data_IF_675522986051
#
_entry.id   IF_675522986051
#
_cell.length_a   1.000
_cell.length_b   1.000
_cell.length_c   1.000
_cell.angle_alpha   90.00
_cell.angle_beta   90.00
_cell.angle_gamma   90.00
#
_symmetry.space_group_name_H-M   'P 1'
#
loop_
_entity.id
_entity.type
_entity.pdbx_description
1 polymer ?
#
# COMPACT_ATOMS: atom_id res chain seq x y z
N UNK A 1 27.16 -75.97 8.75
CA UNK A 1 27.45 -74.88 9.36
C UNK A 1 26.68 -73.85 8.95
N UNK A 2 26.17 -73.44 9.91
CA UNK A 2 24.62 -72.69 10.00
C UNK A 2 25.34 -71.59 9.80
N UNK A 3 24.62 -70.53 8.99
CA UNK A 3 25.23 -69.08 8.26
C UNK A 3 23.97 -68.13 9.38
N UNK A 4 24.76 -67.69 10.82
CA UNK A 4 23.79 -66.76 10.98
C UNK A 4 23.61 -65.63 10.38
N UNK A 5 21.97 -65.03 10.01
CA UNK A 5 22.04 -64.05 9.55
C UNK A 5 21.93 -62.84 10.52
N UNK A 6 23.18 -62.01 10.34
CA UNK A 6 22.67 -61.17 11.08
C UNK A 6 22.06 -59.79 10.79
N UNK A 7 20.85 -60.06 11.94
CA UNK A 7 19.67 -58.78 11.62
C UNK A 7 20.21 -57.61 12.09
N UNK A 8 20.82 -56.69 11.35
CA UNK A 8 21.13 -55.45 11.69
C UNK A 8 19.80 -55.14 12.28
N UNK A 9 19.82 -54.67 13.37
CA UNK A 9 18.37 -53.88 13.79
C UNK A 9 18.96 -52.16 12.99
N UNK A 10 17.93 -51.90 12.04
CA UNK A 10 17.95 -50.67 11.44
C UNK A 10 17.64 -49.76 12.49
N UNK A 11 18.65 -48.82 12.98
CA UNK A 11 18.43 -47.86 13.77
C UNK A 11 16.95 -46.90 13.61
N UNK A 12 15.78 -47.06 14.20
CA UNK A 12 14.50 -46.07 13.83
C UNK A 12 15.15 -44.69 13.35
N UNK A 13 15.91 -43.86 13.76
CA UNK A 13 16.66 -42.48 14.20
C UNK A 13 16.99 -42.38 12.40
N UNK A 14 17.50 -43.65 11.71
CA UNK A 14 18.21 -43.02 10.38
C UNK A 14 16.99 -43.14 9.13
N UNK A 15 15.86 -43.12 9.41
CA UNK A 15 14.35 -42.87 8.52
C UNK A 15 13.83 -42.23 9.53
N UNK A 16 13.60 -41.63 10.88
CA UNK A 16 13.10 -40.59 11.32
C UNK A 16 13.25 -39.43 10.60
N UNK A 17 15.11 -39.36 10.34
CA UNK A 17 15.59 -37.98 9.99
C UNK A 17 15.50 -37.56 8.97
N UNK A 18 15.50 -37.79 8.25
CA UNK A 18 15.39 -37.75 6.12
C UNK A 18 13.20 -37.28 6.26
N UNK A 19 12.36 -38.32 7.21
CA UNK A 19 11.28 -38.02 7.01
C UNK A 19 11.12 -36.51 7.75
N UNK A 20 11.47 -36.06 8.78
CA UNK A 20 11.53 -34.82 9.57
C UNK A 20 11.71 -33.93 8.66
N UNK A 21 13.25 -34.01 7.99
CA UNK A 21 14.05 -33.32 7.18
C UNK A 21 12.84 -32.57 6.18
N UNK A 22 12.35 -33.34 5.20
CA UNK A 22 11.25 -33.38 4.15
C UNK A 22 10.09 -32.49 4.77
N UNK A 23 9.81 -33.05 6.06
CA UNK A 23 8.54 -32.18 6.70
C UNK A 23 9.08 -30.68 6.82
N UNK A 24 10.59 -30.89 7.65
CA UNK A 24 10.87 -29.39 7.58
C UNK A 24 10.73 -28.85 6.61
N UNK A 25 11.22 -28.98 5.69
CA UNK A 25 11.65 -28.23 4.00
C UNK A 25 10.05 -27.93 3.57
N UNK A 26 9.34 -28.66 3.58
CA UNK A 26 7.52 -28.72 3.66
C UNK A 26 7.19 -27.76 3.94
N UNK A 27 7.37 -27.34 5.04
CA UNK A 27 6.57 -26.22 6.26
C UNK A 27 7.96 -24.90 5.98
N UNK A 28 9.05 -24.80 5.79
CA UNK A 28 9.57 -23.88 5.35
C UNK A 28 9.11 -23.25 3.80
N UNK A 29 8.73 -24.21 2.90
CA UNK A 29 8.58 -24.00 1.70
C UNK A 29 7.38 -23.21 1.30
N UNK A 30 6.09 -23.83 2.33
CA UNK A 30 4.60 -23.33 2.70
C UNK A 30 4.64 -22.22 2.71
N UNK A 31 5.31 -22.19 4.23
CA UNK A 31 5.60 -20.59 5.03
C UNK A 31 6.26 -19.39 4.31
N UNK A 32 7.35 -19.83 3.49
CA UNK A 32 7.59 -18.53 2.70
C UNK A 32 6.65 -18.57 1.53
N UNK A 33 6.33 -19.19 0.90
CA UNK A 33 4.99 -19.07 -0.24
C UNK A 33 3.85 -17.99 -0.03
N UNK A 34 3.64 -17.89 1.47
CA UNK A 34 2.69 -16.91 2.40
C UNK A 34 3.51 -16.24 2.97
N UNK A 35 4.48 -15.40 2.66
CA UNK A 35 5.28 -14.47 2.97
C UNK A 35 4.45 -13.16 1.88
N UNK A 36 4.22 -12.28 3.40
CA UNK A 36 3.84 -10.91 2.20
C UNK A 36 4.42 -10.07 3.26
N UNK A 37 5.24 -9.22 1.95
CA UNK A 37 6.21 -7.88 2.40
C UNK A 37 5.69 -6.61 3.89
N UNK A 38 4.42 -7.26 4.05
CA UNK A 38 3.57 -6.51 4.78
C UNK A 38 3.91 -7.03 6.32
N UNK A 39 3.94 -8.62 6.39
CA UNK A 39 4.50 -8.82 8.07
C UNK A 39 5.70 -8.39 8.53
N UNK A 40 6.71 -8.12 7.87
CA UNK A 40 8.01 -7.23 8.60
C UNK A 40 8.04 -5.89 8.02
N UNK A 41 6.98 -5.28 8.24
CA UNK A 41 6.69 -3.62 8.41
C UNK A 41 7.63 -3.12 9.58
N UNK A 42 8.09 -2.11 9.69
CA UNK A 42 8.31 -1.26 11.03
C UNK A 42 7.09 -0.53 11.03
N UNK A 43 6.45 -0.86 12.41
CA UNK A 43 5.44 -0.05 13.02
C UNK A 43 5.95 1.05 14.20
N UNK A 44 7.22 0.67 14.77
CA UNK A 44 7.68 1.44 15.32
C UNK A 44 7.13 2.79 15.51
N UNK A 45 7.28 3.85 16.27
CA UNK A 45 6.06 5.14 15.98
C UNK A 45 5.02 5.53 15.64
N UNK A 46 4.65 3.60 15.30
CA UNK A 46 3.30 3.91 14.85
C UNK A 46 2.17 3.83 16.14
N UNK A 47 1.11 4.56 16.21
CA UNK A 47 0.39 4.37 17.55
C UNK A 47 -0.74 3.27 17.30
N UNK A 48 -1.28 2.80 18.45
CA UNK A 48 -1.81 1.46 17.72
C UNK A 48 -3.35 1.71 17.37
N UNK A 49 -3.86 2.65 17.56
CA UNK A 49 -5.20 3.00 16.92
C UNK A 49 -5.01 3.63 15.54
N UNK A 50 -3.57 4.11 14.89
CA UNK A 50 -3.43 4.24 13.56
C UNK A 50 -3.26 3.33 13.32
N UNK A 51 -2.19 2.53 13.63
CA UNK A 51 -2.25 0.53 13.16
C UNK A 51 -3.57 -0.23 12.62
N UNK A 52 -4.70 -0.58 14.02
CA UNK A 52 -5.26 -0.91 13.40
C UNK A 52 -5.92 -0.39 12.24
N UNK A 53 -6.31 0.99 12.25
CA UNK A 53 -7.40 1.53 11.47
C UNK A 53 -7.03 1.51 10.01
N UNK A 54 -5.34 1.78 9.83
CA UNK A 54 -5.07 1.43 8.37
C UNK A 54 -5.11 -0.12 7.88
N UNK A 55 -5.00 -1.30 9.17
CA UNK A 55 -4.91 -2.75 8.60
C UNK A 55 -6.56 -2.79 8.47
N UNK A 56 -7.65 -2.23 8.89
CA UNK A 56 -8.89 -1.99 8.30
C UNK A 56 -8.84 -1.69 6.69
N UNK A 57 -8.33 -0.27 6.78
CA UNK A 57 -8.40 0.29 5.53
C UNK A 57 -7.90 -0.18 4.44
N UNK A 58 -6.79 -1.45 4.82
CA UNK A 58 -5.91 -1.72 3.82
C UNK A 58 -6.72 -2.63 3.03
N UNK A 59 -8.02 -3.84 3.76
CA UNK A 59 -8.75 -4.77 3.16
C UNK A 59 -9.63 -4.30 2.10
N UNK A 60 -10.69 -2.52 2.48
CA UNK A 60 -11.67 -2.18 1.93
C UNK A 60 -11.39 -1.65 0.38
N UNK A 61 -10.03 -1.51 0.26
CA UNK A 61 -9.95 -1.00 -1.30
C UNK A 61 -9.83 0.91 -1.04
N UNK A 62 -9.69 1.76 -1.93
CA UNK A 62 -9.81 3.16 -1.82
C UNK A 62 -10.92 4.06 -2.48
N UNK A 63 -11.79 4.12 -1.58
CA UNK A 63 -13.09 4.95 -2.34
C UNK A 63 -13.61 6.30 -2.16
N UNK A 64 -14.01 7.55 -2.75
CA UNK A 64 -14.61 8.68 -2.42
C UNK A 64 -15.80 8.66 -1.56
N UNK A 65 -16.66 7.19 -1.16
CA UNK A 65 -17.35 7.20 -0.80
C UNK A 65 -18.29 6.33 -1.34
N UNK A 66 -18.71 6.58 -2.57
CA UNK A 66 -19.34 5.52 -3.59
C UNK A 66 -18.51 4.33 -4.06
N UNK A 67 -18.98 3.61 -4.35
CA UNK A 67 -18.47 1.67 -4.68
C UNK A 67 -19.28 1.03 -5.84
N UNK A 68 -18.82 0.33 -6.20
CA UNK A 68 -19.75 -0.30 -7.58
C UNK A 68 -20.84 -0.58 -7.15
N UNK A 69 -21.42 -0.64 -8.47
CA UNK A 69 -23.26 -0.63 -8.36
C UNK A 69 -23.89 0.43 -7.34
N UNK A 70 -22.91 2.07 -7.06
CA UNK A 70 -23.51 2.50 -6.38
C UNK A 70 -23.65 2.51 -4.67
N UNK A 71 -22.90 1.49 -4.29
CA UNK A 71 -23.08 0.68 -2.94
C UNK A 71 -22.22 2.23 -2.13
N UNK A 72 -22.48 2.20 -0.95
CA UNK A 72 -22.32 3.66 -0.15
C UNK A 72 -20.95 2.73 0.34
N UNK A 73 -19.76 3.32 0.37
CA UNK A 73 -18.47 2.98 1.17
C UNK A 73 -18.08 4.34 2.21
N UNK A 74 -19.30 5.28 2.52
CA UNK A 74 -18.60 6.07 3.51
C UNK A 74 -18.11 5.78 4.72
N UNK A 75 -18.55 4.82 5.20
CA UNK A 75 -17.77 4.22 6.40
C UNK A 75 -16.15 4.19 6.30
N UNK A 76 -15.69 3.26 4.91
CA UNK A 76 -14.18 3.39 4.15
C UNK A 76 -14.02 4.99 4.20
N UNK A 77 -14.58 5.69 3.75
CA UNK A 77 -14.25 7.13 3.13
C UNK A 77 -13.92 7.68 4.60
N UNK A 78 -14.70 7.43 5.36
CA UNK A 78 -14.48 8.10 6.87
C UNK A 78 -13.51 7.86 7.97
N UNK A 79 -13.45 6.15 8.12
CA UNK A 79 -12.03 5.69 8.40
C UNK A 79 -10.88 6.41 7.87
N UNK A 80 -10.96 6.36 6.05
CA UNK A 80 -9.32 7.16 5.57
C UNK A 80 -9.09 8.52 6.16
N UNK A 81 -10.22 8.90 5.97
CA UNK A 81 -10.68 10.77 6.53
C UNK A 81 -10.00 10.92 8.22
N UNK A 82 -10.61 9.70 8.44
CA UNK A 82 -9.70 9.78 10.31
C UNK A 82 -8.83 9.56 10.73
N UNK A 83 -8.27 8.64 10.01
CA UNK A 83 -6.63 8.17 9.89
C UNK A 83 -5.34 9.30 9.64
N UNK A 84 -5.96 10.45 8.56
CA UNK A 84 -5.56 11.37 7.74
C UNK A 84 -5.62 12.97 8.94
N UNK A 85 -6.62 12.94 9.79
CA UNK A 85 -6.70 13.91 10.62
C UNK A 85 -6.30 13.40 12.06
N UNK A 86 -5.71 12.33 12.28
CA UNK A 86 -5.42 11.87 13.95
C UNK A 86 -3.60 11.34 13.52
N UNK A 87 -3.69 11.14 12.47
CA UNK A 87 -1.72 10.15 12.44
C UNK A 87 -1.16 11.96 12.34
N UNK A 88 0.45 11.44 13.12
CA UNK A 88 0.96 12.55 13.00
C UNK A 88 1.79 12.63 11.43
N UNK A 89 2.57 13.62 11.02
CA UNK A 89 3.51 13.86 10.53
C UNK A 89 4.78 12.25 10.22
N UNK A 90 5.15 11.75 11.44
CA UNK A 90 5.58 10.47 11.08
C UNK A 90 5.45 9.22 10.98
N UNK A 91 4.02 9.33 11.34
CA UNK A 91 3.24 8.39 11.12
C UNK A 91 2.36 8.08 9.76
N UNK A 92 1.91 9.29 9.22
CA UNK A 92 2.30 9.42 7.62
C UNK A 92 2.84 8.70 6.80
N UNK A 93 4.32 9.16 7.13
CA UNK A 93 5.74 9.11 6.77
C UNK A 93 6.33 7.61 6.50
N UNK A 94 5.35 7.24 7.85
CA UNK A 94 5.67 5.49 7.82
C UNK A 94 4.69 4.64 6.56
N UNK A 95 3.67 5.76 6.85
CA UNK A 95 2.33 4.67 6.09
C UNK A 95 2.65 4.42 4.49
N UNK A 96 3.58 5.45 4.15
CA UNK A 96 3.91 5.43 2.42
C UNK A 96 4.87 4.55 2.21
N UNK A 97 5.70 4.36 3.28
CA UNK A 97 6.77 3.10 3.50
C UNK A 97 5.62 1.82 3.32
N UNK A 98 4.76 1.89 4.04
CA UNK A 98 4.09 0.52 4.18
C UNK A 98 3.44 -0.54 2.38
N UNK A 99 4.06 -1.73 2.23
CA UNK A 99 3.76 -2.22 0.89
C UNK A 99 2.49 -2.57 1.04
N UNK A 100 1.77 -1.95 0.46
CA UNK A 100 0.23 -1.71 0.04
C UNK A 100 -0.41 -0.21 -0.51
N UNK A 101 -0.86 -0.71 -1.47
CA UNK A 101 -1.45 1.08 -2.58
C UNK A 101 -2.23 1.70 -1.88
N UNK A 102 -3.67 1.19 -0.74
CA UNK A 102 -4.49 1.82 -0.38
C UNK A 102 -3.64 2.51 0.64
N UNK A 103 -2.46 1.21 1.62
CA UNK A 103 -2.12 2.14 2.92
C UNK A 103 -1.50 3.02 2.30
N UNK A 104 -0.49 3.07 1.22
CA UNK A 104 0.54 4.67 0.93
C UNK A 104 -0.06 5.84 0.29
N UNK A 105 -1.49 5.81 -0.41
CA UNK A 105 -2.12 6.66 -1.01
C UNK A 105 -2.70 7.53 0.33
N UNK A 106 -3.09 6.77 1.52
CA UNK A 106 -3.63 7.32 3.29
C UNK A 106 -2.47 8.05 3.30
N UNK A 107 -1.46 7.62 3.24
CA UNK A 107 0.05 8.45 3.55
C UNK A 107 0.16 9.45 3.29
N UNK A 108 0.16 9.71 1.61
CA UNK A 108 0.70 10.35 0.86
C UNK A 108 -0.38 11.23 0.80
N UNK A 109 -2.33 11.06 0.61
CA UNK A 109 -2.80 12.03 0.83
C UNK A 109 -3.05 12.76 1.91
N UNK A 110 -3.18 12.39 2.93
CA UNK A 110 -2.34 12.89 4.64
C UNK A 110 -1.66 13.90 4.57
N UNK A 111 -0.28 13.55 4.24
CA UNK A 111 1.01 14.51 3.99
C UNK A 111 0.12 15.50 3.38
N UNK A 112 -0.28 15.76 1.88
CA UNK A 112 -0.81 16.52 1.21
C UNK A 112 -1.79 17.61 1.73
N UNK A 113 -2.54 16.90 2.38
CA UNK A 113 -3.86 17.42 2.93
C UNK A 113 -3.24 18.78 4.12
N UNK A 114 -2.39 18.37 4.46
CA UNK A 114 -1.49 19.29 6.12
C UNK A 114 -1.23 20.78 5.37
N UNK A 115 -1.38 21.72 6.09
CA UNK A 115 -1.64 23.16 5.41
C UNK A 115 0.39 23.32 6.35
N UNK A 116 0.56 22.22 7.12
CA UNK A 116 2.31 22.88 7.49
C UNK A 116 3.75 21.93 7.48
N UNK A 117 2.82 20.30 6.46
CA UNK A 117 3.67 19.74 5.54
C UNK A 117 4.01 20.71 4.84
N UNK A 118 5.66 21.12 3.95
CA UNK A 118 6.67 22.07 3.89
C UNK A 118 7.32 21.42 2.38
N UNK A 119 6.83 20.26 2.47
CA UNK A 119 8.03 19.50 1.32
C UNK A 119 6.84 18.35 0.41
N UNK A 120 5.66 19.18 0.14
CA UNK A 120 4.85 18.37 -0.95
C UNK A 120 5.36 18.30 -2.22
N UNK A 121 6.11 19.24 -2.89
CA UNK A 121 6.96 19.33 -4.09
C UNK A 121 7.78 18.03 -3.98
N UNK A 122 8.52 17.90 -3.24
CA UNK A 122 9.45 16.32 -2.74
C UNK A 122 8.65 15.20 -2.61
N UNK A 123 7.44 15.13 -2.02
CA UNK A 123 6.88 13.80 -1.79
C UNK A 123 6.00 13.80 -2.92
N UNK A 124 5.43 14.62 -4.20
CA UNK A 124 4.68 13.95 -5.17
C UNK A 124 5.59 13.47 -6.11
N UNK A 125 6.63 14.38 -5.94
CA UNK A 125 8.29 13.82 -7.39
C UNK A 125 8.61 12.27 -6.71
N UNK A 126 8.59 12.05 -5.55
CA UNK A 126 8.95 10.38 -4.56
C UNK A 126 7.61 9.67 -5.46
N UNK A 127 6.60 10.01 -5.35
CA UNK A 127 5.40 9.07 -5.81
C UNK A 127 5.65 9.01 -6.89
N UNK A 128 6.33 9.85 -8.12
CA UNK A 128 6.12 9.18 -9.40
C UNK A 128 7.14 7.84 -9.99
N UNK A 129 8.16 7.70 -9.22
CA UNK A 129 8.92 6.81 -8.89
C UNK A 129 8.83 5.66 -7.99
N UNK A 130 7.25 5.85 -7.36
CA UNK A 130 6.72 5.00 -6.51
C UNK A 130 5.81 3.92 -7.42
N UNK A 131 6.44 2.79 -8.08
CA UNK A 131 5.64 2.37 -8.79
C UNK A 131 5.52 0.70 -8.36
N UNK A 132 5.58 -0.03 -7.39
CA UNK A 132 5.73 -1.48 -6.94
C UNK A 132 4.41 -1.16 -6.22
N UNK A 133 3.79 -0.83 -5.92
CA UNK A 133 2.18 -0.96 -5.13
C UNK A 133 1.06 0.35 -6.30
N UNK A 134 0.73 -0.84 -6.46
CA UNK A 134 -0.62 0.25 -6.60
C UNK A 134 -2.32 0.57 -6.14
N UNK A 135 -2.97 1.34 -6.19
CA UNK A 135 -4.16 2.56 -5.40
C UNK A 135 -5.13 1.08 -6.40
N UNK A 136 -6.20 0.76 -5.75
CA UNK A 136 -7.28 0.09 -6.49
C UNK A 136 -8.47 1.34 -6.04
N UNK A 137 -8.43 2.25 -6.99
CA UNK A 137 -9.40 3.33 -6.42
C UNK A 137 -10.91 3.06 -7.20
N UNK A 138 -11.78 3.25 -6.28
CA UNK A 138 -13.26 3.04 -6.78
C UNK A 138 -13.90 4.80 -7.16
N UNK A 139 -13.90 4.75 -8.51
CA UNK A 139 -14.52 6.13 -8.84
C UNK A 139 -16.18 5.73 -9.49
N UNK A 140 -16.84 5.98 -8.28
CA UNK A 140 -18.52 5.59 -8.71
C UNK A 140 -18.58 4.07 -9.26
N UNK A 141 -19.57 3.44 -10.15
CA UNK A 141 -19.54 2.27 -10.54
C UNK A 141 -18.12 1.53 -10.97
N UNK A 142 -16.97 2.36 -11.10
CA UNK A 142 -16.04 1.33 -11.86
C UNK A 142 -14.35 1.51 -10.58
N UNK A 143 -14.26 0.01 -10.93
CA UNK A 143 -12.94 0.42 -9.78
C UNK A 143 -11.92 0.15 -11.01
N UNK A 144 -10.55 1.43 -10.55
CA UNK A 144 -9.22 1.10 -11.61
C UNK A 144 -8.66 0.74 -10.64
N UNK A 145 -6.98 0.42 -11.41
CA UNK A 145 -5.84 -0.09 -10.36
C UNK A 145 -5.00 1.49 -11.36
N UNK A 146 -4.42 1.98 -10.30
CA UNK A 146 -3.85 3.24 -10.85
C UNK A 146 -2.58 2.87 -9.73
N UNK A 147 -1.08 3.45 -10.78
CA UNK A 147 -0.29 3.79 -10.15
C UNK A 147 -0.35 4.85 -9.23
N UNK A 148 0.28 5.14 -7.76
CA UNK A 148 0.22 5.94 -7.01
C UNK A 148 0.29 7.65 -7.43
N UNK A 149 1.47 7.80 -7.98
CA UNK A 149 1.11 9.27 -8.75
C UNK A 149 0.49 9.51 -9.63
N UNK A 150 -0.23 8.53 -9.82
CA UNK A 150 -1.61 8.86 -11.57
C UNK A 150 -2.68 9.34 -10.22
N UNK A 151 -3.26 8.06 -9.41
CA UNK A 151 -4.20 8.64 -8.05
C UNK A 151 -3.81 10.01 -7.49
N UNK A 152 -2.58 10.60 -7.47
CA UNK A 152 -2.18 11.59 -6.46
C UNK A 152 -2.88 13.05 -7.45
N UNK A 153 -2.02 12.96 -8.90
CA UNK A 153 -1.82 14.00 -9.73
C UNK A 153 -3.13 14.07 -10.51
N UNK A 154 -3.88 12.97 -11.06
CA UNK A 154 -4.89 13.01 -11.61
C UNK A 154 -6.56 12.90 -11.16
N UNK A 155 -6.60 12.49 -9.99
CA UNK A 155 -7.32 12.11 -9.05
C UNK A 155 -7.64 12.75 -7.63
N UNK A 156 -6.80 12.93 -7.04
CA UNK A 156 -6.67 13.83 -5.64
C UNK A 156 -6.63 15.17 -5.79
N UNK A 157 -5.35 15.20 -6.28
CA UNK A 157 -4.65 16.91 -6.98
C UNK A 157 -5.41 17.68 -8.46
N UNK A 158 -5.56 17.03 -9.26
CA UNK A 158 -6.44 17.50 -10.66
C UNK A 158 -5.75 18.18 -11.40
N UNK A 159 -4.61 18.10 -11.16
CA UNK A 159 -3.50 19.02 -12.12
C UNK A 159 -3.16 18.49 -13.57
N UNK A 160 -3.54 17.48 -13.87
CA UNK A 160 -2.86 16.76 -15.18
C UNK A 160 -3.98 17.78 -16.38
N UNK A 161 -3.57 18.25 -16.79
CA UNK A 161 -4.31 19.10 -17.93
C UNK A 161 -4.46 18.21 -19.67
N UNK A 162 -4.09 16.83 -19.38
CA UNK A 162 -4.51 15.80 -19.85
C UNK A 162 -5.80 14.90 -19.80
N UNK A 163 -6.49 15.25 -18.81
CA UNK A 163 -7.74 14.89 -18.18
C UNK A 163 -8.70 15.68 -19.10
N UNK A 164 -9.94 15.05 -18.85
CA UNK A 164 -11.45 15.66 -19.43
C UNK A 164 -11.15 16.50 -17.72
N UNK A 165 -11.53 18.36 -18.08
CA UNK A 165 -11.83 18.82 -16.81
C UNK A 165 -12.52 18.93 -15.60
N UNK A 166 -12.56 18.64 -14.46
CA UNK A 166 -13.14 18.27 -13.49
C UNK A 166 -13.86 19.50 -13.16
N UNK A 167 -15.21 19.42 -12.84
CA UNK A 167 -16.10 20.86 -12.14
C UNK A 167 -15.00 21.71 -11.15
N UNK A 168 -14.93 23.14 -11.34
CA UNK A 168 -14.47 23.68 -10.53
C UNK A 168 -14.30 23.79 -9.17
N UNK A 169 -15.44 23.34 -8.88
CA UNK A 169 -16.42 23.23 -7.22
C UNK A 169 -15.52 22.19 -6.55
N UNK A 170 -14.96 21.14 -7.30
CA UNK A 170 -14.69 19.68 -7.02
C UNK A 170 -12.92 19.97 -6.78
N UNK A 171 -12.20 20.94 -7.19
CA UNK A 171 -10.83 21.67 -6.84
C UNK A 171 -10.65 21.87 -5.96
N UNK A 172 -9.35 21.66 -5.30
CA UNK A 172 -9.24 21.88 -3.71
C UNK A 172 -7.29 22.53 -3.89
N UNK A 173 -7.33 23.79 -3.24
CA UNK A 173 -5.71 23.83 -3.40
C UNK A 173 -5.52 23.29 -2.41
N UNK A 174 -4.08 23.11 -2.62
CA UNK A 174 -3.21 21.83 -1.22
C UNK A 174 -1.90 22.96 -1.50
N UNK A 175 -1.82 23.80 -1.92
CA UNK A 175 -0.69 25.23 -1.22
C UNK A 175 0.77 24.80 -2.16
N UNK A 176 0.70 24.41 -3.48
CA UNK A 176 1.30 24.45 -4.39
C UNK A 176 0.83 25.85 -5.37
N UNK A 177 2.01 26.34 -5.54
CA UNK A 177 2.59 27.69 -6.78
C UNK A 177 2.35 26.61 -8.06
N UNK A 178 2.04 27.69 -8.81
CA UNK A 178 1.83 27.39 -10.65
C UNK A 178 3.11 26.32 -10.91
N UNK A 179 4.04 27.08 -11.02
CA UNK A 179 5.90 26.47 -11.11
C UNK A 179 6.11 25.34 -10.56
N UNK A 180 5.17 24.81 -9.50
CA UNK A 180 5.70 23.56 -8.28
C UNK A 180 4.68 22.53 -9.64
N UNK A 181 3.20 22.74 -10.48
CA UNK A 181 2.37 22.05 -10.57
C UNK A 181 3.04 21.65 -11.95
N UNK A 182 3.57 22.62 -12.80
CA UNK A 182 4.02 22.75 -13.97
C UNK A 182 5.42 21.42 -13.76
N UNK A 183 6.70 21.96 -13.16
CA UNK A 183 7.27 20.82 -12.85
C UNK A 183 6.89 19.22 -12.59
N UNK A 184 5.63 18.86 -11.51
CA UNK A 184 5.34 17.58 -11.14
C UNK A 184 4.38 17.24 -12.51
N UNK A 185 4.07 17.89 -13.21
CA UNK A 185 3.56 17.25 -14.75
C UNK A 185 4.40 17.00 -15.57
N UNK A 186 5.53 17.84 -15.62
CA UNK A 186 6.81 17.75 -16.77
C UNK A 186 7.33 16.30 -16.07
N UNK A 187 7.69 15.83 -14.81
CA UNK A 187 8.32 14.87 -14.55
C UNK A 187 7.26 13.39 -14.54
N UNK A 188 5.82 14.15 -14.07
CA UNK A 188 5.10 12.82 -14.83
C UNK A 188 4.79 12.57 -15.90
N UNK A 189 4.86 13.41 -16.51
CA UNK A 189 4.51 13.01 -18.03
C UNK A 189 6.05 12.33 -19.04
N UNK A 190 7.05 13.07 -18.24
CA UNK A 190 8.22 12.22 -18.96
C UNK A 190 8.45 10.70 -18.40
N UNK A 191 7.91 10.25 -17.23
CA UNK A 191 7.80 9.11 -16.51
C UNK A 191 7.11 7.78 -16.98
N UNK A 192 6.18 8.07 -17.93
CA UNK A 192 5.13 7.65 -18.44
C UNK A 192 5.69 7.13 -20.02
N UNK A 193 6.83 7.97 -20.59
CA UNK A 193 7.33 7.62 -21.71
C UNK A 193 8.21 6.31 -21.68
#
# INVERSE_FOLDING_TARGET
>A
MMKRRNHNKRNRFSILFPILTILGIGIVVVLSSFYEKSWSHNWNNVSKSIKDSVLVAKNTGYTGGVGPNGRSMEKFAKTRLWIMNNASENELLNLIKYPNGTVKAIGYEGLLRRSDYSKKLDLISKSINDKEYKVYYSAGCEEIELEISQYLIQWFLKIDNQMPPFRPELIVDYGLSESEKEKILTEFHNGKK
#
